data_IF_099232135601
#
_entry.id   IF_099232135601
#
_cell.length_a   1.000
_cell.length_b   1.000
_cell.length_c   1.000
_cell.angle_alpha   90.00
_cell.angle_beta   90.00
_cell.angle_gamma   90.00
#
_symmetry.space_group_name_H-M   'P 1'
#
loop_
_entity.id
_entity.type
_entity.pdbx_description
1 polymer ?
#
# COMPACT_ATOMS: atom_id res chain seq x y z
N UNK A 1 9.30 -2.06 -20.86
CA UNK A 1 10.13 -0.94 -21.45
C UNK A 1 11.30 -1.55 -20.51
N UNK A 2 11.24 -1.43 -19.75
CA UNK A 2 12.43 -2.55 -18.72
C UNK A 2 13.37 -3.22 -19.43
N UNK A 3 12.56 -4.44 -20.01
CA UNK A 3 12.94 -5.49 -20.73
C UNK A 3 13.98 -5.26 -22.08
N UNK A 4 13.23 -3.91 -23.41
CA UNK A 4 13.91 -3.37 -24.24
C UNK A 4 15.45 -2.63 -24.20
N UNK A 5 14.94 -2.08 -22.46
CA UNK A 5 16.11 -0.90 -22.43
C UNK A 5 17.22 -1.82 -22.00
N UNK A 6 17.42 -3.11 -21.37
CA UNK A 6 18.36 -3.44 -21.21
C UNK A 6 18.87 -4.43 -22.01
N UNK A 7 18.39 -5.09 -23.48
CA UNK A 7 18.61 -5.53 -24.91
C UNK A 7 19.15 -4.28 -25.20
N UNK A 8 18.72 -2.69 -25.42
CA UNK A 8 19.69 -2.22 -25.67
C UNK A 8 20.26 -1.00 -25.54
N UNK A 9 21.17 -1.75 -24.36
CA UNK A 9 21.61 -0.87 -23.47
C UNK A 9 21.56 0.86 -23.26
N UNK A 10 20.34 1.32 -23.31
CA UNK A 10 19.23 2.09 -23.47
C UNK A 10 19.08 2.75 -21.77
N UNK A 11 18.98 3.70 -21.68
CA UNK A 11 18.79 4.77 -20.43
C UNK A 11 17.20 5.09 -20.46
N UNK A 12 16.58 3.99 -19.49
CA UNK A 12 15.17 3.69 -19.45
C UNK A 12 14.28 5.43 -19.50
N UNK A 13 14.83 6.44 -19.07
CA UNK A 13 14.40 7.93 -18.78
C UNK A 13 13.88 8.22 -20.27
N UNK A 14 15.77 7.94 -20.74
CA UNK A 14 15.39 8.55 -22.59
C UNK A 14 14.55 7.62 -23.36
N UNK A 15 14.32 6.32 -23.54
CA UNK A 15 13.34 5.73 -23.89
C UNK A 15 11.96 6.17 -23.73
N UNK A 16 11.78 6.55 -22.29
CA UNK A 16 10.20 6.42 -21.73
C UNK A 16 9.68 7.91 -23.00
N UNK A 17 10.65 8.83 -22.72
CA UNK A 17 10.77 10.39 -23.38
C UNK A 17 10.27 9.98 -24.71
N UNK A 18 11.59 9.25 -25.78
CA UNK A 18 10.88 8.95 -27.01
C UNK A 18 9.90 8.24 -27.46
N UNK A 19 9.14 7.37 -26.81
CA UNK A 19 8.22 6.78 -26.70
C UNK A 19 6.83 7.41 -26.48
N UNK A 20 7.08 8.08 -25.31
CA UNK A 20 5.60 9.60 -25.21
C UNK A 20 5.10 10.67 -26.66
N UNK A 21 7.07 10.73 -27.19
CA UNK A 21 6.95 11.57 -28.16
C UNK A 21 6.44 10.96 -29.13
N UNK A 22 6.80 10.09 -29.63
CA UNK A 22 6.43 8.83 -30.87
C UNK A 22 5.26 8.68 -30.73
N UNK A 23 4.26 8.47 -29.42
CA UNK A 23 3.04 8.12 -29.42
C UNK A 23 1.85 9.26 -29.59
N UNK A 24 2.85 10.32 -29.15
CA UNK A 24 2.32 11.50 -29.51
C UNK A 24 1.54 12.40 -31.15
N UNK A 25 2.83 11.87 -31.90
CA UNK A 25 3.39 12.77 -32.66
C UNK A 25 2.51 11.82 -34.16
N UNK A 26 1.86 10.58 -33.59
CA UNK A 26 1.37 9.61 -34.43
C UNK A 26 0.51 9.47 -34.68
N UNK A 27 -0.10 10.44 -33.10
CA UNK A 27 -2.04 9.93 -32.75
C UNK A 27 -1.95 8.48 -32.32
N UNK A 28 -0.86 7.73 -32.04
CA UNK A 28 -1.20 6.27 -31.53
C UNK A 28 -1.86 5.93 -30.46
N UNK A 29 -3.37 5.18 -30.22
CA UNK A 29 -3.94 4.42 -29.55
C UNK A 29 -3.11 3.10 -28.96
N UNK A 30 -1.77 3.55 -27.83
CA UNK A 30 -1.04 2.17 -27.60
C UNK A 30 -1.97 1.20 -26.59
N UNK A 31 -2.65 0.00 -26.62
CA UNK A 31 -2.85 -0.66 -26.02
C UNK A 31 -2.20 -0.88 -24.35
N UNK A 32 -2.67 -0.95 -23.58
CA UNK A 32 -1.87 -1.19 -21.92
C UNK A 32 -1.47 -2.56 -22.31
N UNK A 33 0.08 -2.93 -21.14
CA UNK A 33 0.52 -4.13 -21.24
C UNK A 33 -0.49 -5.07 -20.78
N UNK A 34 -0.72 -6.44 -21.51
CA UNK A 34 -1.37 -6.95 -20.74
C UNK A 34 -0.55 -8.30 -19.63
N UNK A 35 -1.45 -7.90 -18.36
CA UNK A 35 -0.98 -8.60 -17.32
C UNK A 35 -1.06 -10.52 -17.46
N UNK A 36 -1.86 -10.87 -18.25
CA UNK A 36 -1.94 -12.65 -18.86
C UNK A 36 -0.93 -12.79 -19.19
N UNK A 37 -0.45 -11.93 -20.67
CA UNK A 37 0.91 -12.41 -21.05
C UNK A 37 2.06 -12.30 -20.15
N UNK A 38 2.18 -10.89 -19.65
CA UNK A 38 3.35 -10.96 -18.58
C UNK A 38 3.58 -11.70 -17.89
N UNK A 39 2.37 -12.43 -17.01
CA UNK A 39 2.19 -13.44 -15.99
C UNK A 39 3.13 -15.07 -17.09
N UNK A 40 2.39 -15.52 -17.86
CA UNK A 40 2.37 -16.43 -18.45
C UNK A 40 4.13 -16.34 -18.91
N UNK A 41 4.48 -15.16 -19.70
CA UNK A 41 6.11 -15.19 -20.20
C UNK A 41 6.81 -15.17 -18.58
N UNK A 42 6.57 -14.32 -17.96
CA UNK A 42 7.72 -14.25 -17.14
C UNK A 42 7.78 -15.72 -16.12
N UNK A 43 6.99 -16.37 -15.72
CA UNK A 43 6.71 -17.63 -15.51
C UNK A 43 7.55 -18.80 -16.23
N UNK A 44 7.35 -18.62 -17.79
CA UNK A 44 7.93 -19.44 -18.25
C UNK A 44 9.66 -19.56 -18.35
N UNK A 45 10.18 -18.47 -17.70
CA UNK A 45 11.77 -18.14 -17.63
C UNK A 45 12.18 -18.87 -16.39
N UNK A 46 11.01 -19.58 -15.34
CA UNK A 46 11.30 -20.09 -14.19
C UNK A 46 11.59 -21.62 -14.30
N UNK A 47 13.25 -22.05 -13.38
CA UNK A 47 13.52 -23.43 -13.42
C UNK A 47 13.15 -24.31 -12.77
N UNK A 48 11.44 -23.82 -11.95
CA UNK A 48 10.95 -24.86 -10.76
C UNK A 48 10.09 -25.88 -11.73
N UNK A 49 9.99 -25.67 -12.97
CA UNK A 49 8.89 -26.85 -13.82
C UNK A 49 10.01 -27.99 -13.81
N UNK A 50 11.10 -27.78 -13.62
CA UNK A 50 11.91 -29.61 -14.14
C UNK A 50 13.05 -30.07 -13.43
N UNK A 51 13.30 -30.85 -12.85
CA UNK A 51 14.11 -31.37 -12.22
C UNK A 51 15.80 -30.65 -12.09
N UNK A 52 15.98 -30.43 -11.47
CA UNK A 52 17.66 -29.81 -11.68
C UNK A 52 18.31 -30.23 -10.41
N UNK A 53 19.88 -30.12 -10.07
CA UNK A 53 20.71 -30.72 -9.52
C UNK A 53 20.19 -29.83 -8.17
N UNK A 54 20.02 -28.48 -8.73
CA UNK A 54 20.26 -27.36 -7.18
C UNK A 54 19.17 -27.27 -6.98
N UNK A 55 17.30 -28.11 -7.36
CA UNK A 55 15.91 -27.66 -7.26
C UNK A 55 15.75 -28.90 -5.93
N UNK A 56 15.62 -28.84 -5.00
CA UNK A 56 14.62 -29.69 -4.30
C UNK A 56 13.95 -30.16 -4.79
N UNK A 57 13.59 -31.57 -4.54
CA UNK A 57 12.61 -32.46 -5.41
C UNK A 57 11.04 -31.57 -4.74
N UNK A 58 10.76 -31.43 -3.34
CA UNK A 58 9.42 -30.47 -3.05
C UNK A 58 9.33 -29.15 -3.82
N UNK A 59 10.06 -28.77 -4.53
CA UNK A 59 10.17 -27.04 -4.62
C UNK A 59 9.92 -27.24 -6.12
N UNK A 60 9.94 -28.60 -6.64
CA UNK A 60 9.41 -28.39 -8.33
C UNK A 60 7.97 -28.89 -8.28
N UNK A 61 7.25 -28.14 -9.10
CA UNK A 61 5.94 -27.47 -9.30
C UNK A 61 5.62 -27.72 -10.56
N UNK A 62 4.09 -28.12 -10.90
CA UNK A 62 3.15 -28.34 -12.18
C UNK A 62 2.76 -26.55 -12.95
N UNK A 63 3.88 -26.75 -13.70
CA UNK A 63 3.43 -25.50 -14.78
C UNK A 63 2.56 -24.45 -14.91
N UNK A 64 1.20 -25.40 -14.99
CA UNK A 64 -0.18 -25.25 -15.27
C UNK A 64 -0.74 -24.47 -14.06
N UNK A 65 -0.52 -25.38 -13.23
CA UNK A 65 -0.91 -24.85 -11.86
C UNK A 65 -0.27 -23.61 -10.92
N UNK A 66 0.52 -23.62 -11.50
CA UNK A 66 1.64 -22.20 -11.17
C UNK A 66 1.14 -21.01 -11.51
N UNK A 67 0.77 -21.00 -13.29
CA UNK A 67 0.57 -19.87 -13.84
C UNK A 67 -0.61 -19.84 -13.37
N UNK A 68 -1.41 -20.76 -13.34
CA UNK A 68 -3.55 -20.54 -12.77
C UNK A 68 -3.55 -19.74 -11.47
N UNK A 69 -2.33 -20.21 -10.71
CA UNK A 69 -2.44 -19.74 -9.70
C UNK A 69 -2.39 -18.50 -9.43
N UNK A 70 -0.94 -18.51 -9.88
CA UNK A 70 -0.49 -17.11 -10.45
C UNK A 70 -1.57 -15.96 -11.08
N UNK A 71 -1.96 -16.04 -11.62
CA UNK A 71 -3.42 -15.76 -12.48
C UNK A 71 -3.89 -15.02 -11.60
N UNK A 72 -4.53 -15.99 -10.82
CA UNK A 72 -5.74 -15.20 -10.23
C UNK A 72 -5.54 -14.68 -8.50
N UNK A 73 -3.48 -14.40 -8.73
CA UNK A 73 -3.46 -13.91 -7.26
C UNK A 73 -3.11 -12.68 -7.95
N UNK A 74 -2.85 -12.33 -9.37
CA UNK A 74 -2.72 -10.86 -9.58
C UNK A 74 -4.04 -10.19 -10.06
N UNK A 75 -5.08 -11.06 -10.70
CA UNK A 75 -6.60 -10.70 -10.89
C UNK A 75 -6.75 -9.89 -9.52
N UNK A 76 -6.81 -10.61 -8.13
CA UNK A 76 -6.94 -10.46 -6.88
C UNK A 76 -6.27 -9.07 -6.57
N UNK A 77 -4.79 -8.75 -6.86
CA UNK A 77 -4.26 -7.36 -6.96
C UNK A 77 -5.04 -6.49 -7.55
N UNK A 78 -5.34 -6.83 -8.79
CA UNK A 78 -5.61 -5.95 -9.83
C UNK A 78 -7.05 -5.36 -9.32
N UNK A 79 -7.94 -6.18 -8.33
CA UNK A 79 -9.43 -6.03 -8.30
C UNK A 79 -8.98 -5.27 -6.57
N UNK A 80 -7.81 -5.44 -5.90
CA UNK A 80 -7.49 -4.75 -5.06
C UNK A 80 -6.80 -3.77 -4.82
N UNK A 81 -6.34 -2.84 -5.83
CA UNK A 81 -5.64 -1.49 -6.60
C UNK A 81 -4.48 -1.60 -5.94
N UNK A 82 -3.52 -2.73 -6.06
CA UNK A 82 -2.11 -3.11 -6.17
C UNK A 82 -1.24 -3.13 -7.02
N UNK A 83 -2.00 -2.99 -8.23
CA UNK A 83 -1.90 -2.91 -9.71
C UNK A 83 -1.84 -1.40 -10.15
N UNK A 84 -2.76 -0.62 -10.15
CA UNK A 84 -2.87 0.76 -10.55
C UNK A 84 -1.61 1.62 -9.82
N UNK A 85 -0.87 2.08 -10.87
CA UNK A 85 0.12 3.07 -10.89
C UNK A 85 1.55 2.15 -10.76
N UNK A 86 1.59 0.97 -10.55
CA UNK A 86 3.07 0.49 -9.90
C UNK A 86 3.90 -0.04 -11.54
N UNK A 87 4.76 -0.60 -11.11
CA UNK A 87 5.88 -1.75 -11.54
C UNK A 87 5.13 -2.96 -12.03
N UNK A 88 4.27 -3.67 -13.09
CA UNK A 88 3.95 -5.26 -13.18
C UNK A 88 4.23 -5.81 -12.35
N UNK A 89 5.91 -6.01 -12.98
CA UNK A 89 6.77 -7.58 -12.51
C UNK A 89 7.24 -7.64 -11.56
N UNK A 90 7.09 -6.47 -10.23
CA UNK A 90 7.63 -6.92 -8.87
C UNK A 90 5.97 -7.78 -7.97
N UNK A 91 4.86 -7.21 -8.88
CA UNK A 91 3.24 -7.85 -8.30
C UNK A 91 3.63 -9.34 -8.66
N UNK A 92 3.93 -9.28 -9.91
CA UNK A 92 3.78 -10.87 -10.70
C UNK A 92 4.79 -11.68 -9.92
N UNK A 93 5.46 -11.19 -9.93
CA UNK A 93 7.36 -11.77 -8.78
C UNK A 93 6.38 -12.51 -7.64
N UNK A 94 5.93 -11.51 -6.67
CA UNK A 94 5.08 -11.66 -5.17
C UNK A 94 4.63 -12.94 -5.73
N UNK A 95 3.39 -12.30 -6.82
CA UNK A 95 1.95 -13.44 -7.16
C UNK A 95 2.84 -14.63 -7.26
N UNK A 96 3.78 -15.29 -7.92
CA UNK A 96 4.39 -16.17 -7.98
C UNK A 96 4.75 -17.03 -7.15
N UNK A 97 5.67 -16.53 -6.20
CA UNK A 97 6.01 -16.97 -4.92
C UNK A 97 4.81 -17.39 -3.76
N UNK A 98 4.07 -16.37 -3.72
CA UNK A 98 2.76 -16.64 -3.06
C UNK A 98 1.77 -18.03 -3.41
N UNK A 99 1.41 -18.32 -5.34
CA UNK A 99 1.42 -19.39 -5.74
C UNK A 99 2.10 -20.73 -5.69
N UNK A 100 3.60 -20.09 -6.11
CA UNK A 100 4.32 -21.81 -5.24
C UNK A 100 3.99 -22.07 -3.77
N UNK A 101 4.56 -21.15 -2.66
CA UNK A 101 4.25 -21.60 -1.15
C UNK A 101 3.21 -22.52 -1.41
N UNK A 102 1.73 -21.57 -1.77
CA UNK A 102 0.41 -22.24 -1.53
C UNK A 102 0.00 -23.22 -1.94
N UNK A 103 0.77 -23.94 -3.19
CA UNK A 103 0.21 -25.29 -3.77
C UNK A 103 0.96 -26.52 -2.72
N UNK A 104 2.20 -25.93 -2.20
CA UNK A 104 2.19 -26.97 -1.27
C UNK A 104 3.06 -26.43 -0.29
N UNK A 105 2.26 -26.20 1.24
CA UNK A 105 2.40 -25.16 2.17
C UNK A 105 3.53 -26.29 2.73
N UNK A 106 3.39 -27.03 3.21
CA UNK A 106 3.95 -27.95 4.12
C UNK A 106 5.85 -28.00 4.34
N UNK A 107 5.92 -28.21 2.93
CA UNK A 107 7.40 -28.32 2.35
C UNK A 107 7.57 -26.84 2.12
N UNK A 108 7.29 -25.67 1.64
CA UNK A 108 7.50 -24.62 1.29
C UNK A 108 7.15 -23.49 2.26
N UNK A 109 7.04 -23.17 3.22
CA UNK A 109 6.63 -22.00 4.12
C UNK A 109 7.85 -21.65 4.42
N UNK A 110 8.85 -22.61 4.88
CA UNK A 110 10.22 -22.19 5.18
C UNK A 110 11.46 -21.67 4.42
N UNK A 111 10.86 -21.82 3.06
CA UNK A 111 11.53 -21.14 1.92
C UNK A 111 11.10 -19.52 2.39
N UNK A 112 12.36 -18.37 1.83
CA UNK A 112 12.45 -17.30 1.69
C UNK A 112 11.80 -16.64 0.53
N UNK A 113 11.97 -15.79 0.29
CA UNK A 113 11.10 -14.97 -1.08
C UNK A 113 12.21 -14.68 -1.93
N UNK A 114 13.81 -14.11 -1.43
CA UNK A 114 15.00 -14.16 -2.05
C UNK A 114 15.17 -15.48 -2.28
N UNK A 115 15.25 -16.35 -1.89
CA UNK A 115 15.70 -18.44 -1.85
C UNK A 115 14.81 -18.04 -2.84
N UNK A 116 13.78 -18.13 -3.05
CA UNK A 116 12.71 -18.50 -4.12
C UNK A 116 12.71 -18.02 -5.32
N UNK A 117 13.46 -16.79 -5.64
CA UNK A 117 13.65 -15.59 -7.02
C UNK A 117 15.13 -16.67 -7.48
N UNK A 118 15.98 -16.75 -6.56
CA UNK A 118 17.45 -17.32 -6.57
C UNK A 118 17.14 -18.90 -7.56
N UNK A 119 16.40 -19.64 -6.86
CA UNK A 119 15.94 -21.17 -7.35
C UNK A 119 14.95 -21.35 -8.19
N UNK A 120 14.32 -19.81 -8.80
CA UNK A 120 13.24 -19.96 -9.77
C UNK A 120 14.54 -19.43 -10.66
N UNK A 121 15.69 -18.94 -10.53
CA UNK A 121 16.51 -18.06 -11.61
C UNK A 121 16.70 -16.87 -12.42
N UNK A 122 15.79 -16.10 -11.13
CA UNK A 122 14.88 -14.59 -11.57
C UNK A 122 15.16 -13.61 -11.00
N UNK A 123 16.05 -12.33 -11.23
CA UNK A 123 16.29 -11.38 -10.02
C UNK A 123 15.07 -10.91 -9.29
N UNK A 124 15.36 -10.77 -7.93
CA UNK A 124 14.23 -10.05 -7.24
C UNK A 124 14.24 -8.64 -7.27
N UNK A 125 13.03 -8.53 -7.85
CA UNK A 125 12.91 -6.62 -8.45
C UNK A 125 12.62 -5.54 -6.67
N UNK A 126 13.09 -4.61 -6.91
CA UNK A 126 13.44 -4.16 -5.26
C UNK A 126 11.67 -3.81 -4.63
N UNK A 127 11.02 -3.07 -5.75
CA UNK A 127 9.77 -3.54 -4.69
C UNK A 127 8.77 -4.53 -4.77
N UNK A 128 9.32 -6.22 -4.87
CA UNK A 128 8.78 -6.81 -4.97
C UNK A 128 8.37 -7.52 -3.35
N UNK A 129 9.15 -7.28 -2.08
CA UNK A 129 8.97 -7.37 -0.95
C UNK A 129 8.14 -6.45 -0.27
N UNK A 130 7.82 -5.73 -0.82
CA UNK A 130 5.90 -4.97 -0.84
C UNK A 130 5.21 -5.23 -0.89
N UNK A 131 5.38 -5.51 -2.40
CA UNK A 131 4.03 -6.24 -2.83
C UNK A 131 3.50 -7.12 -2.49
N UNK A 132 4.36 -8.59 -2.46
CA UNK A 132 4.51 -9.38 -1.04
C UNK A 132 3.64 -9.34 0.48
N UNK A 133 3.70 -8.10 1.09
CA UNK A 133 3.62 -7.55 2.30
C UNK A 133 2.14 -7.20 2.35
N UNK A 134 1.95 -6.45 0.99
CA UNK A 134 0.42 -6.09 0.53
C UNK A 134 -0.40 -6.70 0.12
N UNK A 135 0.22 -8.32 -0.50
CA UNK A 135 -0.35 -8.91 -0.93
C UNK A 135 -1.16 -10.09 0.28
N UNK A 136 -0.22 -10.35 1.16
CA UNK A 136 -0.19 -11.08 2.77
C UNK A 136 -1.64 -10.29 3.21
N UNK A 137 -1.63 -8.85 3.10
CA UNK A 137 -2.59 -8.23 4.13
C UNK A 137 -3.90 -8.55 3.20
N UNK A 138 -3.43 -7.82 2.31
CA UNK A 138 -5.18 -7.99 0.94
C UNK A 138 -5.93 -9.38 1.64
N UNK A 139 -4.84 -10.60 1.30
CA UNK A 139 -5.35 -12.51 2.08
C UNK A 139 -5.90 -12.16 3.35
N UNK A 140 -5.19 -11.73 4.51
CA UNK A 140 -5.29 -11.77 5.83
C UNK A 140 -7.21 -10.69 6.30
N UNK A 141 -7.07 -9.93 5.24
CA UNK A 141 -8.64 -9.04 5.11
C UNK A 141 -9.47 -10.34 4.29
N UNK A 142 -9.29 -10.72 3.53
CA UNK A 142 -10.22 -11.71 3.08
C UNK A 142 -10.50 -12.74 3.94
N UNK A 143 -9.61 -13.05 4.54
CA UNK A 143 -9.87 -14.51 5.62
C UNK A 143 -10.44 -13.97 7.01
N UNK A 144 -10.64 -12.68 7.17
CA UNK A 144 -11.32 -12.39 8.59
C UNK A 144 -12.75 -12.10 7.81
N UNK A 145 -13.44 -12.24 6.61
CA UNK A 145 -14.85 -12.60 6.25
C UNK A 145 -15.08 -14.14 6.67
N UNK A 146 -14.62 -14.77 6.84
CA UNK A 146 -14.65 -16.26 7.18
C UNK A 146 -14.87 -16.69 8.11
N UNK A 147 -15.82 -17.24 8.76
CA UNK A 147 -16.41 -17.18 10.29
C UNK A 147 -14.89 -18.19 11.01
N UNK A 148 -15.16 -19.56 9.94
CA UNK A 148 -14.22 -20.69 10.38
C UNK A 148 -12.83 -20.16 10.61
N UNK A 149 -12.05 -19.23 9.68
CA UNK A 149 -10.61 -18.76 9.77
C UNK A 149 -10.61 -17.74 10.38
N UNK A 150 -11.81 -17.09 10.97
CA UNK A 150 -11.27 -15.43 11.91
C UNK A 150 -10.89 -16.29 13.70
N UNK A 151 -11.36 -17.15 13.96
CA UNK A 151 -11.28 -17.91 14.68
C UNK A 151 -9.35 -18.67 15.25
N UNK A 152 -8.73 -18.86 13.67
CA UNK A 152 -8.07 -18.89 13.83
C UNK A 152 -6.60 -17.85 14.33
N UNK A 153 -7.30 -16.55 14.32
CA UNK A 153 -6.22 -15.73 14.44
C UNK A 153 -5.40 -15.87 13.52
N UNK A 154 -5.51 -15.83 12.26
CA UNK A 154 -4.22 -15.50 10.96
C UNK A 154 -3.36 -14.81 10.65
N UNK A 155 -1.83 -15.58 10.89
CA UNK A 155 -1.32 -14.58 10.78
C UNK A 155 -0.77 -14.65 8.77
N UNK A 156 0.28 -13.51 8.55
CA UNK A 156 1.39 -14.04 7.22
C UNK A 156 1.36 -15.27 6.57
N UNK A 157 1.89 -16.22 7.64
CA UNK A 157 2.47 -17.61 7.13
C UNK A 157 1.38 -18.13 7.43
N UNK A 158 0.52 -18.12 8.22
CA UNK A 158 -1.07 -19.66 8.18
C UNK A 158 -2.01 -19.00 6.89
N UNK A 159 -1.94 -17.76 6.48
CA UNK A 159 -3.08 -17.05 5.38
C UNK A 159 -2.36 -17.94 4.08
N UNK A 160 -1.06 -18.29 4.00
CA UNK A 160 -0.32 -19.22 2.62
C UNK A 160 -1.25 -20.63 2.38
N UNK A 161 -1.58 -20.97 3.67
CA UNK A 161 -2.05 -22.48 3.65
C UNK A 161 -3.56 -22.31 2.92
N UNK A 162 -4.37 -21.33 3.14
CA UNK A 162 -5.92 -20.96 2.59
C UNK A 162 -6.07 -20.22 1.55
N UNK A 163 -5.02 -20.00 0.57
CA UNK A 163 -4.89 -19.09 -0.86
C UNK A 163 -5.75 -19.75 -1.56
N UNK A 164 -5.78 -21.43 -1.72
CA UNK A 164 -6.88 -22.12 -2.29
C UNK A 164 -8.33 -21.54 -2.16
N UNK A 165 -8.64 -21.75 -1.21
CA UNK A 165 -9.96 -21.15 -0.75
C UNK A 165 -10.42 -20.00 -0.64
N UNK A 166 -9.60 -19.02 -0.52
CA UNK A 166 -9.61 -17.98 -0.80
C UNK A 166 -10.10 -17.18 -2.27
N UNK A 167 -9.36 -18.50 -3.09
CA UNK A 167 -9.17 -17.64 -4.33
C UNK A 167 -10.27 -18.09 -4.95
N UNK A 168 -11.00 -19.41 -4.39
CA UNK A 168 -11.90 -19.91 -4.94
C UNK A 168 -13.17 -18.97 -4.64
N UNK A 169 -13.50 -18.54 -3.53
CA UNK A 169 -14.55 -17.75 -3.10
C UNK A 169 -13.97 -15.93 -3.55
N UNK A 170 -12.94 -15.78 -4.05
CA UNK A 170 -12.48 -14.69 -4.27
C UNK A 170 -13.87 -13.20 -4.48
N UNK A 171 -14.50 -13.75 -5.66
CA UNK A 171 -15.64 -12.70 -5.85
C UNK A 171 -16.64 -12.07 -4.26
N UNK A 172 -16.75 -13.36 -3.85
CA UNK A 172 -18.22 -13.09 -2.47
C UNK A 172 -16.90 -12.30 -1.82
N UNK A 173 -15.68 -13.07 -1.32
CA UNK A 173 -14.91 -12.13 0.03
C UNK A 173 -14.66 -10.98 -0.61
N UNK A 174 -14.40 -10.62 -1.72
CA UNK A 174 -13.88 -9.05 -2.16
C UNK A 174 -15.14 -8.21 -1.50
N UNK A 175 -16.15 -8.44 -1.98
CA UNK A 175 -17.48 -7.55 -1.61
C UNK A 175 -17.87 -7.59 -0.44
N UNK A 176 -17.38 -8.68 -0.02
CA UNK A 176 -17.84 -8.35 1.96
C UNK A 176 -16.48 -7.83 2.50
N UNK A 177 -15.48 -7.64 1.75
CA UNK A 177 -14.29 -7.04 2.43
C UNK A 177 -14.11 -5.51 2.03
N UNK A 178 -15.28 -5.51 1.09
CA UNK A 178 -15.11 -3.38 0.81
C UNK A 178 -16.24 -3.28 1.06
N UNK A 179 -17.27 -4.04 1.76
CA UNK A 179 -18.69 -3.55 2.39
C UNK A 179 -18.37 -3.77 3.86
N UNK A 180 -18.45 -2.30 4.51
CA UNK A 180 -17.85 -1.63 5.68
C UNK A 180 -19.38 -2.80 6.49
N UNK A 181 -18.97 -3.36 8.04
CA UNK A 181 -19.78 -3.78 8.44
C UNK A 181 -20.89 -2.76 9.07
N UNK A 182 -21.87 -2.37 8.50
CA UNK A 182 -22.78 -1.24 9.13
C UNK A 182 -23.62 -2.42 10.34
N UNK A 183 -23.34 -1.97 11.43
CA UNK A 183 -23.62 -2.70 12.80
C UNK A 183 -24.82 -3.08 12.42
N UNK A 184 -25.56 -3.94 12.32
CA UNK A 184 -26.97 -4.07 12.33
C UNK A 184 -26.85 -5.86 13.04
N UNK A 185 -26.52 -6.26 13.92
CA UNK A 185 -26.96 -7.38 15.21
C UNK A 185 -27.99 -6.31 15.82
N UNK A 186 -29.56 -6.46 15.46
CA UNK A 186 -30.66 -6.02 16.03
C UNK A 186 -30.44 -6.48 17.36
N UNK A 187 -30.33 -6.32 18.46
CA UNK A 187 -30.08 -6.89 19.75
C UNK A 187 -32.29 -7.25 20.06
N UNK A 188 -31.77 -8.38 20.05
CA UNK A 188 -33.31 -9.09 20.27
C UNK A 188 -34.24 -8.24 21.13
N UNK A 189 -35.30 -7.08 20.55
CA UNK A 189 -36.20 -6.51 21.47
C UNK A 189 -36.85 -7.93 21.92
N UNK A 190 -37.28 -8.11 23.19
CA UNK A 190 -37.88 -8.57 24.00
C UNK A 190 -38.53 -7.72 24.42
N UNK A 191 -40.46 -8.24 24.08
CA UNK A 191 -40.86 -6.98 24.58
C UNK A 191 -41.11 -7.40 26.41
N UNK A 192 -41.05 -6.14 27.34
CA UNK A 192 -41.48 -6.38 28.38
C UNK A 192 -42.54 -5.08 28.56
N UNK A 193 -43.60 -5.63 29.10
CA UNK A 193 -44.93 -4.12 28.97
C UNK A 193 -44.63 -3.89 30.82
N UNK A 194 -44.83 -2.72 31.00
CA UNK A 194 -45.25 -2.04 32.76
C UNK A 194 -45.26 -0.92 32.62
N UNK A 195 -46.46 -0.22 32.39
CA UNK A 195 -47.26 1.33 32.35
C UNK A 195 -46.93 2.07 33.55
N UNK A 196 -47.57 3.16 34.13
CA UNK A 196 -46.70 4.52 33.97
C UNK A 196 -46.70 5.02 35.05
N UNK A 197 -45.86 6.46 35.39
CA UNK A 197 -46.41 7.39 36.76
C UNK A 197 -45.19 8.48 36.44
N UNK A 198 -46.22 9.73 36.19
CA UNK A 198 -44.84 11.09 36.38
C UNK A 198 -44.71 11.84 37.68
N UNK A 199 -44.63 12.86 37.90
CA UNK A 199 -43.75 13.30 38.39
C UNK A 199 -43.96 14.82 39.87
N UNK A 200 -43.09 15.63 40.21
CA UNK A 200 -41.24 16.19 40.11
C UNK A 200 -41.21 16.72 41.30
N UNK A 201 -39.82 17.04 41.71
CA UNK A 201 -39.28 18.06 42.53
C UNK A 201 -37.59 18.97 42.50
N UNK A 202 -37.87 19.76 42.39
CA UNK A 202 -36.44 20.76 42.10
C UNK A 202 -35.51 20.81 42.89
N UNK A 203 -34.46 21.50 42.08
CA UNK A 203 -33.12 21.65 42.73
C UNK A 203 -31.94 21.01 43.03
N UNK A 204 -30.71 21.63 42.13
CA UNK A 204 -30.29 22.78 42.42
C UNK A 204 -28.73 22.73 42.50
N UNK A 205 -28.18 23.76 41.89
CA UNK A 205 -26.53 23.95 42.10
C UNK A 205 -25.57 23.40 40.92
N UNK A 206 -24.98 23.27 39.79
CA UNK A 206 -23.59 23.98 39.50
C UNK A 206 -22.55 23.09 40.51
N UNK A 207 -21.80 22.91 39.92
CA UNK A 207 -20.16 23.15 39.40
C UNK A 207 -19.37 22.18 38.72
N UNK A 208 -19.07 22.02 37.75
CA UNK A 208 -18.01 21.39 36.56
C UNK A 208 -16.68 21.84 37.06
N UNK A 209 -15.87 20.85 37.32
CA UNK A 209 -14.73 20.86 37.02
C UNK A 209 -13.67 19.72 37.48
N UNK A 210 -14.24 18.65 36.95
CA UNK A 210 -12.56 17.54 37.17
C UNK A 210 -12.16 17.03 35.70
N UNK A 211 -11.43 17.66 35.85
CA UNK A 211 -9.78 17.09 34.84
C UNK A 211 -9.91 15.23 34.90
N UNK A 212 -10.14 14.56 33.78
CA UNK A 212 -8.95 13.70 33.68
C UNK A 212 -7.95 13.45 32.59
N UNK A 213 -7.08 13.72 32.38
CA UNK A 213 -5.53 12.83 32.11
C UNK A 213 -5.86 11.98 31.12
N UNK A 214 -4.67 11.48 30.67
CA UNK A 214 -4.31 11.09 29.60
C UNK A 214 -5.15 9.70 29.18
N UNK A 215 -5.78 9.24 28.08
CA UNK A 215 -5.85 8.05 27.60
C UNK A 215 -5.72 7.82 25.90
N UNK A 216 -4.60 7.72 25.79
CA UNK A 216 -4.62 6.78 24.50
C UNK A 216 -5.49 5.73 24.49
N UNK A 217 -6.51 5.78 24.53
CA UNK A 217 -7.33 4.70 23.63
C UNK A 217 -7.09 4.19 22.38
N UNK A 218 -5.99 2.80 21.76
CA UNK A 218 -5.92 2.51 20.62
C UNK A 218 -7.27 2.05 20.32
N UNK A 219 -8.25 2.62 19.66
CA UNK A 219 -9.24 2.30 18.94
C UNK A 219 -8.56 1.34 18.37
N UNK A 220 -8.95 -0.34 18.42
CA UNK A 220 -8.81 -1.18 17.61
C UNK A 220 -10.27 -1.35 16.99
N UNK A 221 -10.31 -0.44 15.82
CA UNK A 221 -11.24 0.36 15.11
C UNK A 221 -11.50 -0.59 14.12
N UNK A 222 -12.75 -0.18 14.04
CA UNK A 222 -13.64 -1.39 12.42
C UNK A 222 -12.98 -1.31 11.43
N UNK A 223 -12.77 -2.50 10.79
CA UNK A 223 -12.23 -2.52 9.56
C UNK A 223 -12.36 -1.58 8.50
N UNK A 224 -11.23 -1.41 8.34
CA UNK A 224 -10.91 -0.04 7.32
C UNK A 224 -10.66 -0.76 6.07
N UNK A 225 -11.41 0.27 5.09
CA UNK A 225 -12.16 -0.23 4.00
C UNK A 225 -10.49 -0.79 3.04
N UNK A 226 -10.58 -1.43 2.07
CA UNK A 226 -9.76 -1.77 0.95
C UNK A 226 -9.49 -0.56 -0.12
N UNK A 227 -8.78 0.17 0.58
CA UNK A 227 -8.35 1.21 -0.50
C UNK A 227 -6.79 1.19 -1.28
N UNK A 228 -6.41 1.78 -2.33
CA UNK A 228 -5.33 2.31 -2.08
C UNK A 228 -4.38 2.43 -1.43
N UNK A 229 -2.98 1.30 -1.46
CA UNK A 229 -1.81 1.93 -0.32
C UNK A 229 -1.62 2.99 -0.01
N UNK A 230 -1.33 3.35 -1.26
CA UNK A 230 -0.79 5.19 -0.75
C UNK A 230 -2.04 6.28 0.01
N UNK A 231 -3.29 5.94 -0.21
CA UNK A 231 -4.59 6.63 0.79
C UNK A 231 -4.45 5.95 2.66
N UNK A 232 -4.14 4.57 2.51
CA UNK A 232 -4.04 4.21 4.06
C UNK A 232 -2.97 4.60 4.93
N UNK A 233 -1.68 4.96 4.54
CA UNK A 233 -0.54 5.97 5.01
C UNK A 233 -0.23 7.13 3.88
N UNK A 234 -0.81 8.00 3.91
CA UNK A 234 -0.80 9.36 3.33
C UNK A 234 0.47 9.81 3.78
N UNK A 235 1.64 10.61 2.44
CA UNK A 235 2.63 11.19 2.81
C UNK A 235 2.48 11.99 3.67
N UNK A 236 3.29 12.68 4.76
CA UNK A 236 2.87 13.41 5.67
C UNK A 236 3.19 15.06 4.56
N UNK A 237 2.35 15.30 4.06
CA UNK A 237 2.16 16.76 3.70
C UNK A 237 2.19 17.88 4.37
N UNK A 238 3.43 18.62 4.57
CA UNK A 238 3.51 20.14 5.18
C UNK A 238 1.99 20.78 4.59
N UNK A 239 1.44 21.10 5.25
CA UNK A 239 0.53 21.77 5.07
C UNK A 239 1.01 23.12 5.31
N UNK A 240 1.17 23.95 4.49
CA UNK A 240 1.34 25.57 3.78
C UNK A 240 0.24 25.89 4.58
N UNK A 241 0.32 27.29 5.76
CA UNK A 241 -0.64 27.90 6.21
C UNK A 241 -1.67 28.27 5.21
N UNK A 242 -2.53 28.75 5.33
CA UNK A 242 -3.73 29.20 4.21
C UNK A 242 -2.82 30.60 4.12
N UNK A 243 -3.06 31.15 3.08
CA UNK A 243 -2.28 32.19 2.41
C UNK A 243 -3.49 33.12 3.50
N UNK A 244 -2.77 34.14 4.09
CA UNK A 244 -3.76 35.02 4.97
C UNK A 244 -4.38 35.99 4.41
N UNK A 245 -5.52 36.68 3.92
CA UNK A 245 -6.10 37.97 2.92
C UNK A 245 -5.06 38.91 2.84
N UNK A 246 -4.05 38.71 4.18
CA UNK A 246 -3.02 40.02 3.41
C UNK A 246 -1.99 39.25 3.30
N UNK A 247 -1.41 38.24 2.62
CA UNK A 247 -0.57 37.33 2.07
C UNK A 247 -1.04 37.48 0.65
N UNK A 248 -2.13 37.20 0.16
CA UNK A 248 -3.19 37.40 -0.73
C UNK A 248 -2.74 38.98 -1.34
N UNK A 249 -3.10 40.05 -0.52
CA UNK A 249 -2.81 41.30 -1.66
C UNK A 249 -1.74 41.80 -1.47
N UNK A 250 -0.76 41.09 -1.56
CA UNK A 250 0.90 41.83 -2.24
C UNK A 250 0.78 41.84 -3.93
N UNK A 251 0.95 42.86 -4.47
CA UNK A 251 0.91 43.45 -5.71
C UNK A 251 2.40 43.19 -6.29
N UNK A 252 3.11 43.72 -5.31
CA UNK A 252 4.42 43.44 -5.65
C UNK A 252 4.87 45.40 -6.07
N UNK A 253 4.10 46.64 -6.03
CA UNK A 253 4.06 47.46 -5.92
C UNK A 253 3.85 48.24 -4.91
N UNK A 254 3.84 47.69 -3.45
CA UNK A 254 4.05 48.10 -2.47
C UNK A 254 5.35 49.19 -1.57
N UNK A 255 5.31 49.92 -1.30
CA UNK A 255 6.36 50.87 -0.80
C UNK A 255 6.93 50.35 -0.04
N UNK A 256 8.31 49.71 -0.20
CA UNK A 256 9.41 48.94 0.75
C UNK A 256 10.11 50.53 1.97
N UNK A 257 9.87 50.69 2.94
CA UNK A 257 10.17 51.38 4.02
C UNK A 257 12.06 51.44 4.21
N UNK A 258 12.48 52.25 4.61
CA UNK A 258 14.05 52.26 4.60
C UNK A 258 14.70 51.38 5.70
N UNK A 259 13.77 51.26 6.85
CA UNK A 259 13.74 50.43 7.91
C UNK A 259 13.44 49.08 7.49
N UNK A 260 12.57 48.82 6.50
CA UNK A 260 12.68 46.98 5.79
C UNK A 260 13.86 46.79 5.20
N UNK A 261 14.64 47.45 4.44
CA UNK A 261 15.63 47.07 3.85
C UNK A 261 17.13 47.19 4.85
N UNK A 262 17.00 47.88 6.00
CA UNK A 262 18.48 48.71 6.98
C UNK A 262 18.24 47.51 7.69
N UNK A 263 17.39 46.26 7.76
CA UNK A 263 17.23 44.59 8.45
C UNK A 263 18.37 44.24 7.86
N UNK A 264 18.30 44.18 6.68
CA UNK A 264 19.55 43.34 5.66
C UNK A 264 20.59 43.68 5.48
N UNK A 265 21.02 44.88 6.26
CA UNK A 265 22.49 45.54 6.00
C UNK A 265 22.75 45.21 7.44
N UNK A 266 23.89 44.98 7.40
CA UNK A 266 25.20 44.67 8.83
C UNK A 266 25.15 46.20 9.53
N UNK A 267 25.02 46.10 10.87
CA UNK A 267 25.28 47.45 11.60
C UNK A 267 26.90 47.50 11.82
N UNK A 268 27.24 48.68 12.04
CA UNK A 268 28.60 49.37 12.29
C UNK A 268 29.39 48.10 13.06
N UNK A 269 28.92 47.36 13.93
CA UNK A 269 29.49 46.97 15.16
C UNK A 269 29.56 45.24 14.35
N UNK A 270 28.81 44.53 13.55
CA UNK A 270 28.76 43.42 13.19
C UNK A 270 29.58 43.40 11.87
N UNK A 271 30.19 44.58 11.50
CA UNK A 271 31.13 44.77 10.12
C UNK A 271 32.61 44.57 11.20
N UNK A 272 32.69 45.14 11.98
CA UNK A 272 33.80 45.42 12.66
C UNK A 272 34.36 44.01 13.18
N UNK A 273 33.47 43.54 13.67
CA UNK A 273 33.34 42.16 14.40
C UNK A 273 33.81 41.21 13.23
N UNK A 274 33.01 41.54 12.46
CA UNK A 274 33.56 40.42 10.86
C UNK A 274 34.62 40.81 10.05
N UNK A 275 35.16 41.90 10.46
CA UNK A 275 36.61 42.27 9.90
C UNK A 275 37.59 41.74 10.43
N UNK A 276 37.42 41.57 11.76
CA UNK A 276 38.39 41.00 13.01
C UNK A 276 38.46 39.56 12.87
N UNK A 277 36.93 39.09 12.71
CA UNK A 277 37.42 37.49 12.38
C UNK A 277 38.20 37.18 10.82
N UNK A 278 38.17 38.14 9.90
CA UNK A 278 38.29 38.12 8.39
C UNK A 278 39.81 37.82 9.09
N UNK A 279 40.44 38.76 9.84
CA UNK A 279 41.76 39.13 9.77
C UNK A 279 42.85 38.18 10.29
N UNK A 280 42.36 37.37 10.73
CA UNK A 280 42.63 36.31 11.70
C UNK A 280 42.50 34.69 10.75
N UNK A 281 42.09 35.02 9.31
CA UNK A 281 42.26 33.94 8.14
C UNK A 281 43.62 34.08 7.91
#
# INVERSE_FOLDING_TARGET
MGTICSLLYAKQELFASVYLSLQKELGLSVPALSLADLVKTHLNSFRLFQHAADIPAPFVEDREKMVARTMQIVELASETWLVTGRHPVPIVTAAAFLSWQSLQPAARLTCTFARFCKLAGVDLPPPAHLRLKELLEILLRMASKLAWLRVFNMDKKTVVKHIGDLLQHRIFLLKNAFCLEDEEEQCAAAPSEGSPGSPPAAGGAVQEKGHPLEGKRQREGSPRPLLPPCLINPRKRLRTAALSASDSAITGDEPISDSEIEQYLRGPEEIRAFRKAKAWQ
#
